data_IF_603958792498
#
_entry.id   IF_603958792498
#
_cell.length_a   1.000
_cell.length_b   1.000
_cell.length_c   1.000
_cell.angle_alpha   90.00
_cell.angle_beta   90.00
_cell.angle_gamma   90.00
#
_symmetry.space_group_name_H-M   'P 1'
#
loop_
_entity.id
_entity.type
_entity.pdbx_description
1 polymer ?
#
# COMPACT_ATOMS: atom_id res chain seq x y z
N UNK A 1 -2.69 -21.66 9.58
CA UNK A 1 -2.27 -21.28 8.37
C UNK A 1 -2.31 -19.44 8.51
N UNK A 2 -1.35 -18.98 8.78
CA UNK A 2 -1.71 -17.89 9.14
C UNK A 2 -1.30 -16.99 7.78
N UNK A 3 -2.57 -16.70 7.28
CA UNK A 3 -3.09 -15.78 6.21
C UNK A 3 -2.56 -14.54 5.83
N UNK A 4 -0.95 -14.27 6.87
CA UNK A 4 -0.75 -12.65 6.59
C UNK A 4 0.44 -13.19 5.22
N UNK A 5 -0.18 -11.95 4.57
CA UNK A 5 1.37 -12.30 3.32
C UNK A 5 0.79 -13.08 2.02
N UNK A 6 0.00 -13.82 1.85
CA UNK A 6 -0.47 -14.63 0.95
C UNK A 6 -0.30 -14.03 -0.65
N UNK A 7 -0.69 -15.08 -1.89
CA UNK A 7 -0.01 -14.77 -3.14
C UNK A 7 -1.40 -13.78 -3.34
N UNK A 8 -2.76 -13.94 -2.61
CA UNK A 8 -3.88 -13.84 -3.11
C UNK A 8 -3.73 -11.79 -2.53
N UNK A 9 -3.32 -11.37 -1.78
CA UNK A 9 -3.14 -10.04 -1.04
C UNK A 9 -2.30 -9.39 -2.16
N UNK A 10 -0.97 -9.74 -2.67
CA UNK A 10 -0.11 -8.96 -4.03
C UNK A 10 -1.20 -9.00 -4.96
N UNK A 11 -2.01 -9.96 -5.35
CA UNK A 11 -2.46 -9.63 -7.01
C UNK A 11 -3.91 -8.98 -6.86
N UNK A 12 -4.54 -8.50 -5.36
CA UNK A 12 -5.21 -7.62 -4.88
C UNK A 12 -4.69 -6.24 -5.29
N UNK A 13 -3.62 -6.29 -4.11
CA UNK A 13 -3.31 -5.04 -4.46
C UNK A 13 -2.50 -4.67 -6.03
N UNK A 14 -1.80 -4.94 -6.53
CA UNK A 14 -1.43 -5.17 -7.73
C UNK A 14 -2.68 -4.37 -8.73
N UNK A 15 -3.45 -5.15 -8.62
CA UNK A 15 -5.32 -4.85 -9.75
C UNK A 15 -5.30 -3.25 -8.90
N UNK A 16 -4.93 -3.11 -7.71
CA UNK A 16 -5.52 -1.56 -6.98
C UNK A 16 -4.67 -0.53 -7.66
N UNK A 17 -3.71 -0.67 -7.38
CA UNK A 17 -2.25 0.19 -7.73
C UNK A 17 -2.00 0.08 -9.39
N UNK A 18 -2.76 -0.73 -10.31
CA UNK A 18 -2.71 -0.30 -11.50
C UNK A 18 -3.52 0.27 -11.69
N UNK A 19 -5.05 0.74 -11.75
CA UNK A 19 -5.85 1.12 -11.97
C UNK A 19 -5.78 3.00 -11.50
N UNK A 20 -4.83 2.68 -9.85
CA UNK A 20 -4.59 4.14 -9.47
C UNK A 20 -3.47 5.16 -10.00
N UNK A 21 -2.82 4.49 -10.42
CA UNK A 21 -1.22 4.86 -11.20
C UNK A 21 -1.49 5.31 -12.25
N UNK A 22 -2.64 4.55 -13.22
CA UNK A 22 -3.32 4.74 -14.48
C UNK A 22 -4.39 6.37 -14.28
N UNK A 23 -4.47 6.15 -13.29
CA UNK A 23 -5.61 7.63 -12.80
C UNK A 23 -4.73 8.73 -12.58
N UNK A 24 -3.56 8.51 -11.95
CA UNK A 24 -2.67 9.74 -11.42
C UNK A 24 -1.49 10.13 -12.61
N UNK A 25 -1.47 9.12 -13.97
CA UNK A 25 -0.91 10.05 -14.73
C UNK A 25 -1.57 10.47 -15.58
N UNK A 26 -2.77 9.76 -15.90
CA UNK A 26 -3.96 10.73 -16.81
C UNK A 26 -4.72 11.82 -16.45
N UNK A 27 -4.30 12.28 -15.09
CA UNK A 27 -4.62 13.45 -14.38
C UNK A 27 -3.27 14.82 -14.07
N UNK A 28 -1.99 14.41 -14.27
CA UNK A 28 -0.73 14.74 -13.85
C UNK A 28 -0.56 15.29 -12.86
N UNK A 29 -0.89 14.01 -12.03
CA UNK A 29 0.03 14.18 -10.43
C UNK A 29 1.15 13.74 -10.60
N UNK A 30 2.21 13.63 -9.68
CA UNK A 30 3.54 13.23 -10.16
C UNK A 30 3.55 12.43 -9.02
N UNK A 31 2.61 11.94 -7.78
CA UNK A 31 3.09 11.13 -6.28
C UNK A 31 1.20 10.53 -6.08
N UNK A 32 1.30 9.21 -5.84
CA UNK A 32 0.59 9.14 -4.65
C UNK A 32 0.69 8.10 -3.68
N UNK A 33 0.35 7.75 -2.88
CA UNK A 33 -0.18 7.14 -1.63
C UNK A 33 -0.70 6.11 -1.32
N UNK A 34 -0.64 5.19 -0.27
CA UNK A 34 -1.61 4.36 0.01
C UNK A 34 -1.68 4.12 1.29
N UNK A 35 -3.45 4.09 1.78
CA UNK A 35 -3.65 3.70 3.39
C UNK A 35 -3.64 2.20 3.55
N UNK A 36 -3.26 1.24 2.60
CA UNK A 36 -3.13 -0.04 2.64
C UNK A 36 -2.25 -0.46 3.82
N UNK A 37 -1.05 0.54 3.43
CA UNK A 37 0.57 0.44 4.61
C UNK A 37 0.08 0.35 5.62
N UNK A 38 -1.05 1.05 6.38
CA UNK A 38 -1.07 1.33 7.69
C UNK A 38 -1.67 -0.01 8.40
N UNK A 39 -2.07 -0.65 8.08
CA UNK A 39 -2.69 -2.07 8.55
C UNK A 39 -1.64 -3.07 8.99
N UNK A 40 -1.77 -2.82 10.32
CA UNK A 40 -0.86 -4.36 10.78
C UNK A 40 -1.01 -5.86 10.52
N UNK A 41 -2.01 -6.38 10.04
CA UNK A 41 -2.56 -7.59 9.01
C UNK A 41 -1.74 -7.91 8.08
N UNK A 42 -1.51 -6.45 7.64
CA UNK A 42 -0.88 -6.91 6.21
C UNK A 42 0.48 -6.47 6.16
N UNK A 43 1.19 -7.06 5.43
CA UNK A 43 2.63 -7.01 5.11
C UNK A 43 3.07 -5.72 4.20
N UNK A 44 4.14 -5.00 4.78
CA UNK A 44 4.19 -3.69 4.16
C UNK A 44 4.93 -3.63 3.05
N UNK A 45 5.75 -4.70 2.91
CA UNK A 45 6.75 -5.28 1.82
C UNK A 45 5.73 -5.25 0.55
N UNK A 46 5.09 -6.10 0.91
CA UNK A 46 3.89 -6.47 -0.29
C UNK A 46 2.81 -5.27 -0.82
N UNK A 47 2.74 -4.20 -0.12
CA UNK A 47 2.05 -3.35 -0.57
C UNK A 47 3.14 -2.16 -0.84
N UNK A 48 4.54 -2.16 -0.62
CA UNK A 48 4.61 -1.69 -1.25
C UNK A 48 5.71 -1.68 -2.37
N UNK A 49 5.91 -3.13 -3.04
CA UNK A 49 6.58 -3.53 -4.06
C UNK A 49 5.42 -3.52 -5.02
N UNK A 50 3.72 -3.52 -4.45
CA UNK A 50 2.76 -3.47 -5.57
C UNK A 50 2.84 -2.53 -5.88
N UNK A 51 2.76 -1.00 -5.33
CA UNK A 51 2.85 0.45 -5.68
C UNK A 51 4.10 0.88 -6.70
N UNK A 52 5.19 0.66 -6.54
CA UNK A 52 6.24 0.13 -7.16
C UNK A 52 6.28 -0.13 -7.73
N UNK A 53 5.65 -1.32 -8.65
CA UNK A 53 5.70 -2.15 -9.92
C UNK A 53 4.64 -1.40 -10.59
N UNK A 54 3.62 -0.95 -10.04
CA UNK A 54 2.43 0.18 -10.31
C UNK A 54 2.90 1.80 -10.99
N UNK A 55 4.04 2.32 -10.53
CA UNK A 55 4.19 3.40 -10.75
C UNK A 55 5.43 3.00 -12.01
N UNK A 56 5.78 1.78 -12.06
CA UNK A 56 7.28 1.56 -12.76
C UNK A 56 6.76 1.68 -14.42
N UNK A 57 5.52 1.59 -14.44
CA UNK A 57 4.94 1.86 -15.93
C UNK A 57 5.12 3.60 -16.27
N UNK A 58 5.14 4.26 -15.63
CA UNK A 58 5.15 5.86 -16.16
C UNK A 58 6.32 6.36 -14.98
N UNK A 59 6.75 7.35 -16.52
CA UNK A 59 8.30 7.87 -16.45
C UNK A 59 7.92 9.21 -15.43
N UNK A 60 6.56 9.80 -14.99
CA UNK A 60 6.22 11.07 -14.58
C UNK A 60 5.77 10.78 -13.06
N UNK A 61 5.46 9.57 -12.75
CA UNK A 61 4.73 9.14 -11.51
C UNK A 61 5.72 8.20 -10.60
N UNK A 62 5.69 9.03 -9.10
CA UNK A 62 6.23 8.27 -8.01
C UNK A 62 4.88 7.19 -6.96
N UNK A 63 5.41 6.61 -6.13
CA UNK A 63 4.99 6.01 -5.10
C UNK A 63 5.59 6.48 -3.90
N UNK A 64 4.67 6.91 -2.97
CA UNK A 64 5.21 7.23 -1.33
C UNK A 64 5.43 5.77 -1.01
N UNK A 65 6.31 5.28 -0.39
CA UNK A 65 6.18 3.57 0.16
C UNK A 65 6.66 4.22 1.98
N UNK A 66 6.40 5.04 2.10
CA UNK A 66 6.65 5.63 3.58
C UNK A 66 5.90 4.80 4.44
N UNK A 67 6.76 4.16 5.40
CA UNK A 67 5.99 3.61 6.49
C UNK A 67 5.46 4.29 7.60
N UNK A 68 3.94 4.58 7.28
CA UNK A 68 3.02 5.63 8.78
C UNK A 68 3.14 4.61 9.85
N UNK A 69 3.23 3.76 10.26
CA UNK A 69 2.83 2.48 11.34
C UNK A 69 3.34 3.34 12.25
N UNK A 70 3.06 4.02 13.57
CA UNK A 70 3.05 4.23 14.70
C UNK A 70 4.24 2.99 15.46
N UNK A 71 5.43 3.42 15.86
CA UNK A 71 5.80 2.42 16.36
C UNK A 71 5.54 1.77 17.72
N UNK A 72 4.53 1.10 17.74
CA UNK A 72 3.46 0.22 18.72
C UNK A 72 1.98 -0.21 17.97
N UNK A 73 1.56 0.49 16.93
CA UNK A 73 0.07 0.46 16.37
C UNK A 73 -0.65 1.05 17.38
N UNK A 74 -2.06 0.85 17.05
CA UNK A 74 -2.76 1.88 18.17
C UNK A 74 -3.09 0.61 18.98
N UNK A 75 -2.82 -0.03 20.32
CA UNK A 75 -2.88 -0.41 21.75
C UNK A 75 -4.09 -0.73 21.16
N UNK A 76 -4.39 -2.26 21.07
CA UNK A 76 -5.86 -2.77 21.24
C UNK A 76 -6.38 -2.92 22.42
N UNK A 77 -5.71 -2.04 23.51
CA UNK A 77 -6.40 -2.07 24.74
C UNK A 77 -6.97 -1.04 25.86
N UNK A 78 -7.80 -0.17 24.79
CA UNK A 78 -8.62 0.54 25.51
C UNK A 78 -9.81 -0.18 25.56
N UNK A 79 -10.02 -1.54 26.55
CA UNK A 79 -10.86 -2.16 27.21
C UNK A 79 -11.52 -1.88 28.39
N UNK A 80 -10.59 -0.98 28.90
CA UNK A 80 -10.52 -0.02 30.68
C UNK A 80 -11.66 1.07 30.54
N UNK A 81 -12.83 0.89 29.78
CA UNK A 81 -13.89 2.10 30.01
C UNK A 81 -15.24 1.19 30.48
#
# INVERSE_FOLDING_TARGET
>A
MNLKGGKRCTKCFDMRFERSALYAHENNFSLFATTLGISRWKDLDQVNNSGLRAVSRYEDLNFWDFNWRKQGGFSQNDRNL
#
